data_IF_768309167980
#
_entry.id   IF_768309167980
#
_cell.length_a   1.000
_cell.length_b   1.000
_cell.length_c   1.000
_cell.angle_alpha   90.00
_cell.angle_beta   90.00
_cell.angle_gamma   90.00
#
_symmetry.space_group_name_H-M   'P 1'
#
loop_
_entity.id
_entity.type
_entity.pdbx_description
1 polymer ?
#
# COMPACT_ATOMS: atom_id res chain seq x y z
N UNK A 1 -9.91 29.01 -20.92
CA UNK A 1 -9.45 27.94 -20.48
C UNK A 1 -10.60 27.29 -19.48
N UNK A 2 -11.31 27.18 -18.73
CA UNK A 2 -11.73 26.34 -17.94
C UNK A 2 -13.33 25.22 -19.18
N UNK A 3 -13.65 25.71 -20.03
CA UNK A 3 -14.17 24.98 -21.28
C UNK A 3 -13.07 23.43 -21.67
N UNK A 4 -12.05 23.50 -21.51
CA UNK A 4 -11.24 22.27 -22.31
C UNK A 4 -10.91 21.23 -21.10
N UNK A 5 -11.52 21.59 -20.04
CA UNK A 5 -10.94 20.52 -18.77
C UNK A 5 -12.48 19.98 -18.69
N UNK A 6 -13.60 20.72 -19.37
CA UNK A 6 -14.81 19.40 -19.02
C UNK A 6 -14.90 18.72 -20.62
N UNK A 7 -14.14 19.21 -21.58
CA UNK A 7 -14.33 17.98 -22.91
C UNK A 7 -13.30 16.75 -22.64
N UNK A 8 -12.42 17.05 -22.13
CA UNK A 8 -11.31 16.11 -21.62
C UNK A 8 -11.56 15.45 -20.70
N UNK A 9 -12.19 15.20 -19.50
CA UNK A 9 -12.91 14.73 -18.36
C UNK A 9 -14.10 13.90 -19.02
N UNK A 10 -14.78 14.29 -19.95
CA UNK A 10 -16.08 13.43 -20.91
C UNK A 10 -15.58 12.91 -21.65
N UNK A 11 -14.60 12.57 -22.64
CA UNK A 11 -13.52 12.26 -23.10
C UNK A 11 -12.93 11.11 -22.35
N UNK A 12 -12.47 11.58 -21.74
CA UNK A 12 -11.80 10.52 -20.51
C UNK A 12 -13.17 8.90 -19.89
N UNK A 13 -14.08 9.58 -19.77
CA UNK A 13 -15.23 8.80 -19.26
C UNK A 13 -16.05 8.00 -20.55
N UNK A 14 -15.81 8.27 -21.65
CA UNK A 14 -15.92 7.46 -22.69
C UNK A 14 -14.64 6.77 -23.26
N UNK A 15 -13.80 6.68 -23.07
CA UNK A 15 -12.81 6.20 -23.92
C UNK A 15 -13.24 4.84 -23.48
N UNK A 16 -13.29 4.04 -24.00
CA UNK A 16 -13.07 2.18 -23.62
C UNK A 16 -12.09 1.96 -23.98
N UNK A 17 -10.82 2.28 -23.48
CA UNK A 17 -9.60 2.03 -23.00
C UNK A 17 -9.62 1.16 -21.98
N UNK A 18 -9.43 -0.22 -21.61
CA UNK A 18 -8.91 -0.69 -20.64
C UNK A 18 -8.26 -0.29 -19.80
N UNK A 19 -8.95 0.15 -18.32
CA UNK A 19 -8.33 1.10 -17.12
C UNK A 19 -7.02 0.02 -16.74
N UNK A 20 -5.69 0.52 -16.54
CA UNK A 20 -4.75 -0.84 -15.64
C UNK A 20 -5.29 -1.23 -14.84
N UNK A 21 -5.26 -2.69 -14.86
CA UNK A 21 -6.23 -3.56 -13.36
C UNK A 21 -4.85 -2.76 -12.48
N UNK A 22 -6.00 -2.27 -11.25
CA UNK A 22 -5.11 -2.23 -10.14
C UNK A 22 -4.00 -3.52 -9.67
N UNK A 23 -3.02 -3.09 -9.46
CA UNK A 23 -1.60 -4.37 -8.95
C UNK A 23 -2.70 -4.81 -7.63
N UNK A 24 -2.52 -6.03 -7.61
CA UNK A 24 -2.68 -6.60 -6.04
C UNK A 24 -1.55 -7.20 -5.57
N UNK A 25 -0.69 -6.86 -4.86
CA UNK A 25 0.25 -7.65 -3.53
C UNK A 25 0.02 -8.83 -3.25
N UNK A 26 0.01 -10.36 -4.03
CA UNK A 26 -0.10 -11.12 -3.31
C UNK A 26 0.22 -11.39 -1.85
N UNK A 27 -0.62 -11.64 -1.15
CA UNK A 27 -0.61 -11.92 0.69
C UNK A 27 0.33 -12.68 0.95
N UNK A 28 1.27 -13.81 0.27
CA UNK A 28 2.43 -14.23 0.12
C UNK A 28 3.88 -13.14 0.16
N UNK A 29 3.73 -12.27 -0.96
CA UNK A 29 4.59 -11.08 -1.25
C UNK A 29 4.53 -10.21 0.20
N UNK A 30 3.60 -9.90 0.57
CA UNK A 30 3.48 -8.99 1.51
C UNK A 30 4.13 -9.54 3.33
N UNK A 31 4.03 -11.40 3.33
CA UNK A 31 4.10 -11.48 4.29
C UNK A 31 6.06 -12.10 4.38
N UNK A 32 6.55 -11.83 2.97
CA UNK A 32 7.95 -12.11 3.02
C UNK A 32 8.40 -10.89 3.27
N UNK A 33 7.95 -9.59 2.68
CA UNK A 33 8.64 -8.20 2.74
C UNK A 33 8.62 -7.99 4.85
N UNK A 34 7.79 -8.14 5.18
CA UNK A 34 7.51 -8.59 6.97
C UNK A 34 9.02 -9.20 7.39
N UNK A 35 8.28 -10.09 6.64
CA UNK A 35 9.42 -11.34 7.57
C UNK A 35 11.31 -10.64 7.33
N UNK A 36 11.56 -10.11 6.32
CA UNK A 36 12.75 -9.41 5.96
C UNK A 36 12.87 -8.51 6.54
N UNK A 37 12.43 -7.89 7.31
CA UNK A 37 12.65 -6.56 9.02
C UNK A 37 13.33 -7.58 9.78
N UNK A 38 14.62 -7.21 9.94
CA UNK A 38 15.57 -7.36 11.46
C UNK A 38 14.39 -7.34 12.90
N UNK A 39 14.72 -8.48 13.59
CA UNK A 39 14.09 -8.48 14.51
C UNK A 39 12.82 -7.70 14.86
N UNK A 40 12.22 -8.32 14.04
CA UNK A 40 10.53 -7.75 13.79
C UNK A 40 10.02 -8.62 14.55
N UNK A 41 8.91 -8.30 15.98
CA UNK A 41 8.09 -9.37 16.81
C UNK A 41 7.21 -10.07 16.23
N UNK A 42 6.91 -11.21 16.20
CA UNK A 42 6.00 -11.87 15.53
C UNK A 42 4.71 -11.21 15.79
N UNK A 43 4.13 -10.38 16.83
CA UNK A 43 3.05 -10.29 17.60
C UNK A 43 3.00 -8.84 16.26
N UNK A 44 3.80 -7.77 15.96
CA UNK A 44 3.62 -6.78 15.50
C UNK A 44 3.84 -7.08 14.30
N UNK A 45 4.28 -8.25 13.69
CA UNK A 45 4.23 -8.84 12.11
C UNK A 45 2.85 -9.01 11.80
N UNK A 46 2.23 -10.01 12.80
CA UNK A 46 1.14 -10.49 12.37
C UNK A 46 -0.06 -9.37 12.34
N UNK A 47 -0.17 -8.06 13.56
CA UNK A 47 -0.55 -6.99 13.31
C UNK A 47 -0.95 -5.85 11.91
N UNK A 48 0.83 -5.96 11.30
CA UNK A 48 1.23 -5.53 10.32
C UNK A 48 0.46 -6.19 9.06
N UNK A 49 0.55 -7.35 9.07
CA UNK A 49 0.35 -8.08 7.94
C UNK A 49 -1.52 -7.96 7.44
N UNK A 50 -2.49 -7.86 8.77
CA UNK A 50 -3.51 -8.29 8.53
C UNK A 50 -4.32 -6.58 7.95
N UNK A 51 -3.11 -5.28 8.55
CA UNK A 51 -2.90 -4.14 7.65
C UNK A 51 -2.53 -3.76 6.00
N UNK A 52 -1.75 -4.28 6.06
CA UNK A 52 -1.09 -4.08 4.49
C UNK A 52 -2.04 -5.04 3.84
N UNK A 53 -2.39 -6.52 4.03
CA UNK A 53 -3.40 -7.22 2.90
C UNK A 53 -4.36 -6.27 2.46
N UNK A 54 -4.99 -5.31 3.56
CA UNK A 54 -6.48 -4.45 2.86
C UNK A 54 -5.93 -2.99 2.37
N UNK A 55 -4.59 -2.66 2.37
CA UNK A 55 -4.53 -1.44 1.62
C UNK A 55 -2.98 -1.30 0.74
N UNK A 56 -3.39 -1.82 -0.48
CA UNK A 56 -1.80 -1.49 -1.38
C UNK A 56 -0.69 -0.50 -1.28
N UNK A 57 -1.71 0.52 -0.75
CA UNK A 57 -0.90 1.84 -0.89
C UNK A 57 -0.11 1.96 0.20
N UNK A 58 -0.60 1.24 1.45
CA UNK A 58 0.52 1.33 2.44
C UNK A 58 1.42 -0.16 2.48
N UNK A 59 1.13 -0.70 1.30
CA UNK A 59 2.28 -1.96 1.64
C UNK A 59 3.34 -0.88 0.60
N UNK A 60 2.99 -0.37 -0.67
CA UNK A 60 4.09 -0.21 -1.76
C UNK A 60 4.84 1.34 -0.89
N UNK A 61 3.93 1.63 -0.03
CA UNK A 61 5.27 2.97 0.26
C UNK A 61 6.12 2.29 1.86
N UNK A 62 5.72 1.25 2.67
CA UNK A 62 6.52 0.56 2.84
C UNK A 62 8.01 0.09 2.28
N UNK A 63 7.62 -0.58 1.13
CA UNK A 63 8.90 -1.15 -0.19
C UNK A 63 9.28 -0.21 -0.47
N UNK A 64 8.97 1.29 -0.89
CA UNK A 64 9.84 1.75 -1.37
C UNK A 64 10.69 2.70 -0.05
N UNK A 65 10.32 2.52 0.71
CA UNK A 65 11.57 3.04 2.28
C UNK A 65 12.59 2.05 2.49
N UNK A 66 13.50 2.66 2.59
CA UNK A 66 14.63 2.43 3.29
C UNK A 66 14.44 0.92 4.21
N UNK A 67 15.09 -0.09 4.14
CA UNK A 67 15.01 -0.98 4.88
C UNK A 67 14.83 -0.72 6.15
N UNK A 68 15.96 -0.08 6.44
CA UNK A 68 16.25 0.39 7.94
C UNK A 68 15.66 0.96 8.58
N UNK A 69 14.84 1.76 7.86
CA UNK A 69 13.27 2.80 8.44
C UNK A 69 12.03 1.68 8.51
N UNK A 70 11.92 0.72 8.04
CA UNK A 70 10.79 -0.57 7.68
C UNK A 70 9.67 -1.03 8.85
N UNK A 71 11.00 -0.79 9.88
CA UNK A 71 10.84 -1.37 11.33
C UNK A 71 9.84 -0.36 12.02
N UNK A 72 10.52 0.92 12.24
CA UNK A 72 9.66 1.61 13.12
C UNK A 72 8.41 2.17 12.45
N UNK A 73 8.47 1.97 10.93
CA UNK A 73 7.49 2.48 9.84
C UNK A 73 6.36 1.66 10.38
N UNK A 74 6.80 0.28 10.62
CA UNK A 74 5.68 -0.72 10.70
C UNK A 74 5.20 -0.49 12.29
N UNK A 75 5.68 -0.31 13.20
CA UNK A 75 5.31 0.28 14.31
C UNK A 75 4.86 1.07 14.87
N UNK A 76 4.63 2.15 13.84
CA UNK A 76 3.30 3.49 13.76
C UNK A 76 2.54 3.03 13.07
N UNK A 77 2.67 2.26 12.23
CA UNK A 77 1.31 1.51 12.04
C UNK A 77 0.66 0.67 12.61
N UNK A 78 1.22 -0.11 13.56
CA UNK A 78 0.81 -0.76 14.53
C UNK A 78 -0.15 -0.09 15.93
N UNK A 79 0.66 1.13 16.59
CA UNK A 79 -0.09 1.57 17.67
C UNK A 79 -0.96 2.29 17.68
N UNK A 80 -1.81 2.42 16.37
CA UNK A 80 -2.56 3.81 15.89
C UNK A 80 -3.98 2.96 16.19
N UNK A 81 -3.91 1.67 16.67
CA UNK A 81 -5.35 0.47 17.03
C UNK A 81 -5.26 0.18 18.72
N UNK A 82 -4.22 1.11 18.97
CA UNK A 82 -4.29 0.92 20.79
C UNK A 82 -5.43 1.92 21.38
N UNK A 83 -7.02 2.12 20.84
CA UNK A 83 -8.09 3.14 21.35
C UNK A 83 -9.10 1.59 21.96
#
# INVERSE_FOLDING_TARGET
MLGDMKTSFHDALKSNKPLPMPHITPPTEILVALQMIPDFARCDLLQAYGKLILNERLFQALIELLMAMRKERVLMLNEKNSN
#
